data_IF_020996469506
#
_entry.id   IF_020996469506
#
_cell.length_a   1.000
_cell.length_b   1.000
_cell.length_c   1.000
_cell.angle_alpha   90.00
_cell.angle_beta   90.00
_cell.angle_gamma   90.00
#
_symmetry.space_group_name_H-M   'P 1'
#
loop_
_entity.id
_entity.type
_entity.pdbx_description
1 polymer ?
#
# COMPACT_ATOMS: atom_id res chain seq x y z
N UNK A 1 11.05 21.36 -21.40
CA UNK A 1 10.01 22.28 -20.75
C UNK A 1 9.91 21.70 -19.20
N UNK A 2 10.35 22.66 -18.19
CA UNK A 2 10.38 22.56 -16.73
C UNK A 2 8.97 22.49 -16.63
N UNK A 3 8.20 21.64 -16.07
CA UNK A 3 7.31 21.51 -15.36
C UNK A 3 7.02 22.17 -14.37
N UNK A 4 7.26 22.95 -13.45
CA UNK A 4 7.30 23.60 -12.12
C UNK A 4 5.97 23.29 -11.46
N UNK A 5 5.99 22.01 -10.32
CA UNK A 5 4.69 21.45 -10.11
C UNK A 5 4.57 22.46 -8.83
N UNK A 6 5.13 23.71 -8.92
CA UNK A 6 4.43 24.72 -7.37
C UNK A 6 4.04 26.17 -7.99
N UNK A 7 3.24 26.81 -7.37
CA UNK A 7 2.97 28.16 -8.01
C UNK A 7 4.37 29.04 -7.78
N UNK A 8 4.07 30.57 -8.37
CA UNK A 8 4.87 31.62 -7.64
C UNK A 8 5.02 31.98 -6.84
N UNK A 9 3.91 31.46 -5.50
CA UNK A 9 3.49 31.61 -4.09
C UNK A 9 4.42 29.92 -3.29
N UNK A 10 5.06 29.40 -3.91
CA UNK A 10 5.55 28.43 -3.66
C UNK A 10 4.31 27.39 -3.23
N UNK A 11 3.21 27.34 -3.43
CA UNK A 11 1.63 26.52 -3.46
C UNK A 11 1.97 25.19 -4.36
N UNK A 12 1.81 23.98 -4.06
CA UNK A 12 1.70 22.94 -4.99
C UNK A 12 0.41 22.94 -5.92
N UNK A 13 0.86 22.92 -7.45
CA UNK A 13 -0.17 23.28 -8.54
C UNK A 13 -1.03 21.97 -8.87
N UNK A 14 -2.25 21.56 -8.43
CA UNK A 14 -2.73 20.26 -8.64
C UNK A 14 -2.95 19.81 -10.18
N UNK A 15 -1.87 20.05 -11.20
CA UNK A 15 -2.10 19.25 -12.01
C UNK A 15 -2.53 17.89 -12.14
N UNK A 16 -3.34 17.53 -13.45
CA UNK A 16 -3.46 15.98 -13.57
C UNK A 16 -2.11 15.14 -12.79
N UNK A 17 -1.16 15.46 -13.83
CA UNK A 17 0.39 14.42 -13.68
C UNK A 17 0.47 14.68 -12.24
N UNK A 18 0.26 15.54 -11.35
CA UNK A 18 0.87 15.70 -10.09
C UNK A 18 -0.29 15.07 -8.90
N UNK A 19 -1.57 15.13 -9.10
CA UNK A 19 -2.70 14.23 -8.57
C UNK A 19 -2.51 12.80 -8.62
N UNK A 20 -2.18 11.84 -9.54
CA UNK A 20 -1.70 10.97 -10.43
C UNK A 20 -0.59 10.40 -9.75
N UNK A 21 0.46 11.31 -9.32
CA UNK A 21 1.94 10.78 -8.72
C UNK A 21 1.48 10.54 -7.61
N UNK A 22 0.68 11.40 -6.90
CA UNK A 22 0.31 11.80 -5.46
C UNK A 22 -0.54 10.72 -4.51
N UNK A 23 -1.13 9.79 -6.37
CA UNK A 23 -2.67 9.19 -5.53
C UNK A 23 -2.25 8.16 -4.64
N UNK A 24 -0.84 7.72 -4.42
CA UNK A 24 -1.02 6.38 -3.67
C UNK A 24 -1.18 6.98 -2.09
N UNK A 25 -0.36 8.04 -1.43
CA UNK A 25 -0.42 8.90 -0.67
C UNK A 25 -1.64 9.58 -1.07
N UNK A 26 -2.55 9.99 -1.71
CA UNK A 26 -3.76 10.23 -1.03
C UNK A 26 -4.92 9.06 -0.64
N UNK A 27 -5.03 8.47 -1.43
CA UNK A 27 -5.85 7.34 -0.70
C UNK A 27 -5.72 6.97 0.79
N UNK A 28 -4.27 6.83 0.89
CA UNK A 28 -3.91 6.57 1.98
C UNK A 28 -4.09 7.64 2.96
N UNK A 29 -3.47 8.59 2.87
CA UNK A 29 -3.46 9.82 4.18
C UNK A 29 -4.47 10.05 4.13
N UNK A 30 -5.80 10.56 3.16
CA UNK A 30 -7.19 11.49 3.40
C UNK A 30 -8.01 10.03 3.22
N UNK A 31 -8.28 8.95 3.66
CA UNK A 31 -8.86 7.94 3.37
C UNK A 31 -10.04 8.32 3.78
N UNK A 32 -9.65 8.92 5.23
CA UNK A 32 -10.97 9.13 6.72
C UNK A 32 -11.70 10.19 5.62
N UNK A 33 -11.61 11.18 4.84
CA UNK A 33 -12.16 12.42 4.94
C UNK A 33 -12.85 12.14 2.92
N UNK A 34 -12.31 10.89 2.31
CA UNK A 34 -12.85 10.54 0.99
C UNK A 34 -13.55 9.85 1.30
N UNK A 35 -13.62 9.13 2.89
CA UNK A 35 -15.04 8.20 2.74
C UNK A 35 -16.22 8.73 3.09
N UNK A 36 -15.56 10.00 4.26
CA UNK A 36 -16.96 10.47 4.83
C UNK A 36 -17.45 11.57 3.57
N UNK A 37 -16.90 12.15 2.23
CA UNK A 37 -17.50 12.40 1.44
C UNK A 37 -18.51 11.51 0.69
N UNK A 38 -17.74 10.15 0.31
CA UNK A 38 -18.57 9.36 -0.34
C UNK A 38 -19.85 8.83 0.45
N UNK A 39 -19.78 8.26 1.68
CA UNK A 39 -21.09 8.28 2.39
C UNK A 39 -22.02 9.02 2.50
N UNK A 40 -21.75 10.49 2.40
CA UNK A 40 -22.58 11.36 2.68
C UNK A 40 -23.16 11.73 0.76
N UNK A 41 -22.06 11.46 -0.27
CA UNK A 41 -22.69 11.14 -1.73
C UNK A 41 -23.92 9.63 -1.67
N UNK A 42 -23.15 8.65 -1.12
CA UNK A 42 -24.88 7.48 -1.02
C UNK A 42 -25.85 7.47 -0.23
N UNK A 43 -25.81 9.06 0.61
CA UNK A 43 -26.85 8.77 1.67
C UNK A 43 -27.97 9.71 0.86
N UNK A 44 -27.87 10.81 0.09
CA UNK A 44 -28.46 12.16 -0.40
C UNK A 44 -27.75 12.58 -1.85
N UNK A 45 -28.61 12.54 -2.82
CA UNK A 45 -27.84 12.87 -4.07
C UNK A 45 -27.89 14.00 -4.30
N UNK A 46 -28.27 14.98 -3.54
CA UNK A 46 -28.18 16.34 -3.49
C UNK A 46 -26.64 16.93 -3.42
N UNK A 47 -25.59 17.53 -3.94
CA UNK A 47 -24.59 17.77 -4.13
C UNK A 47 -24.00 18.68 -3.05
N UNK A 48 -25.36 19.78 -2.64
CA UNK A 48 -25.15 20.67 -2.06
C UNK A 48 -24.88 20.53 -0.25
N UNK A 49 -25.60 19.23 0.00
CA UNK A 49 -25.17 18.31 1.53
C UNK A 49 -24.18 18.34 2.19
N UNK A 50 -23.46 17.93 0.88
CA UNK A 50 -22.21 17.18 1.31
C UNK A 50 -20.68 18.18 0.84
N UNK A 51 -20.70 19.54 0.30
CA UNK A 51 -20.03 20.40 0.14
C UNK A 51 -19.02 20.50 1.04
N UNK A 52 -19.71 20.54 2.71
CA UNK A 52 -18.46 20.62 3.52
C UNK A 52 -17.66 19.29 3.68
N UNK A 53 -18.06 18.40 3.36
CA UNK A 53 -17.25 17.05 3.12
C UNK A 53 -15.75 16.98 1.96
N UNK A 54 -16.92 17.69 1.27
CA UNK A 54 -15.63 18.19 -0.02
C UNK A 54 -14.88 19.01 0.36
N UNK A 55 -15.08 20.22 1.00
CA UNK A 55 -13.68 21.35 1.28
C UNK A 55 -12.93 20.25 2.29
N UNK A 56 -13.61 19.61 2.91
CA UNK A 56 -12.19 18.60 4.25
C UNK A 56 -11.55 17.68 3.33
N UNK A 57 -11.85 17.28 2.11
CA UNK A 57 -10.90 16.26 1.02
C UNK A 57 -9.89 17.31 0.16
N UNK A 58 -10.61 18.61 0.06
CA UNK A 58 -9.84 19.22 -0.87
C UNK A 58 -8.32 20.02 0.34
N UNK A 59 -8.83 20.23 1.40
CA UNK A 59 -7.95 21.03 2.41
C UNK A 59 -6.54 19.45 2.67
N UNK A 60 -7.24 18.58 2.84
CA UNK A 60 -6.33 17.51 3.14
C UNK A 60 -5.24 16.69 1.87
N UNK A 61 -5.72 17.00 0.95
CA UNK A 61 -5.04 16.78 -0.46
C UNK A 61 -4.04 17.83 -0.37
N UNK A 62 -4.32 18.86 -0.22
CA UNK A 62 -3.36 20.00 -0.66
C UNK A 62 -2.58 20.04 0.22
N UNK A 63 -3.06 19.91 1.63
CA UNK A 63 -1.93 19.80 3.25
C UNK A 63 -0.70 18.65 2.39
N UNK A 64 -1.08 17.85 1.97
CA UNK A 64 -0.43 16.21 1.72
C UNK A 64 0.46 17.01 0.36
N UNK A 65 -0.32 17.36 -0.38
CA UNK A 65 0.84 17.78 -1.85
C UNK A 65 1.69 18.40 -1.21
N UNK A 66 1.65 19.64 -0.30
CA UNK A 66 2.64 20.91 0.51
C UNK A 66 3.38 20.19 1.14
N UNK A 67 3.10 18.81 1.46
CA UNK A 67 4.18 17.90 2.80
C UNK A 67 4.88 17.59 1.57
N UNK A 68 4.45 16.93 0.57
CA UNK A 68 5.13 16.31 -0.11
C UNK A 68 6.08 17.13 -1.14
N UNK A 69 5.99 17.97 -1.50
CA UNK A 69 6.94 19.47 -2.21
C UNK A 69 8.06 19.87 -1.13
N UNK A 70 7.60 19.96 0.15
CA UNK A 70 8.78 19.85 1.07
C UNK A 70 9.89 18.44 1.92
N UNK A 71 9.31 17.64 1.76
CA UNK A 71 10.06 16.72 1.72
C UNK A 71 10.61 15.83 0.84
N UNK A 72 10.36 15.67 -0.37
CA UNK A 72 10.83 14.54 -1.53
C UNK A 72 10.80 15.44 -2.70
N UNK A 73 11.03 16.70 -2.98
CA UNK A 73 10.51 17.92 -3.68
C UNK A 73 10.88 17.13 -5.43
N UNK A 74 12.62 17.04 -5.10
CA UNK A 74 13.14 16.40 -6.68
C UNK A 74 12.28 15.44 -7.26
N UNK A 75 11.85 14.02 -6.50
CA UNK A 75 11.72 13.02 -7.00
C UNK A 75 10.54 13.04 -7.48
N UNK A 76 9.02 13.71 -6.42
CA UNK A 76 8.39 14.02 -6.63
C UNK A 76 7.94 14.69 -8.23
N UNK A 77 8.85 15.86 -8.55
CA UNK A 77 9.05 16.84 -9.58
C UNK A 77 9.43 15.75 -11.26
N UNK A 78 10.01 14.93 -10.44
CA UNK A 78 10.52 14.18 -11.11
C UNK A 78 9.67 13.17 -12.21
N UNK A 79 8.24 12.74 -11.18
CA UNK A 79 8.07 11.89 -11.62
C UNK A 79 6.47 12.28 -11.90
N UNK A 80 5.88 13.30 -11.65
CA UNK A 80 4.64 14.06 -12.28
C UNK A 80 5.27 14.81 -13.61
N UNK A 81 6.28 15.28 -13.86
CA UNK A 81 7.44 15.23 -15.15
C UNK A 81 6.80 14.27 -15.85
N UNK A 82 7.51 13.27 -16.03
CA UNK A 82 7.57 11.97 -16.88
C UNK A 82 6.11 11.24 -17.06
N UNK A 83 5.19 11.76 -16.34
CA UNK A 83 3.29 11.12 -15.84
C UNK A 83 3.03 12.64 -16.93
N UNK A 84 3.17 13.83 -17.15
CA UNK A 84 2.91 15.12 -17.71
C UNK A 84 3.48 14.51 -19.49
N UNK A 85 4.89 14.05 -19.18
CA UNK A 85 5.13 14.08 -20.71
C UNK A 85 4.09 12.93 -21.09
N UNK A 86 4.45 11.62 -20.47
CA UNK A 86 3.67 10.48 -20.92
C UNK A 86 2.30 10.25 -21.12
N UNK A 87 1.68 11.30 -20.92
CA UNK A 87 -0.02 11.60 -20.66
C UNK A 87 -0.38 10.74 -19.51
N UNK A 88 0.03 10.80 -18.52
CA UNK A 88 -0.27 9.71 -17.19
C UNK A 88 -0.23 8.45 -17.13
N UNK A 89 0.33 7.82 -18.48
CA UNK A 89 0.93 6.47 -18.55
C UNK A 89 1.80 5.65 -17.69
N UNK A 90 1.66 5.30 -16.86
CA UNK A 90 2.47 4.86 -15.70
C UNK A 90 3.53 3.88 -16.12
N UNK A 91 3.53 2.96 -17.03
CA UNK A 91 4.49 2.36 -17.87
C UNK A 91 5.49 2.94 -18.43
N UNK A 92 5.31 4.04 -18.43
CA UNK A 92 6.92 4.28 -19.01
C UNK A 92 7.14 5.21 -17.73
N UNK A 93 7.12 5.02 -16.78
CA UNK A 93 7.37 6.31 -15.41
C UNK A 93 7.30 5.53 -14.48
N UNK A 94 7.64 4.39 -14.85
CA UNK A 94 7.92 3.18 -13.19
C UNK A 94 9.16 3.33 -12.42
N UNK A 95 10.21 3.85 -12.68
CA UNK A 95 11.66 4.10 -12.54
C UNK A 95 11.27 5.31 -11.77
N UNK A 96 10.92 6.51 -11.93
CA UNK A 96 10.57 7.71 -11.12
C UNK A 96 9.85 7.54 -10.16
N UNK A 97 8.86 6.68 -10.34
CA UNK A 97 7.70 6.16 -9.56
C UNK A 97 8.44 5.47 -8.21
N UNK A 98 9.28 4.55 -8.59
CA UNK A 98 10.14 3.46 -7.42
C UNK A 98 11.27 4.24 -6.54
N UNK A 99 11.83 5.42 -7.35
CA UNK A 99 12.65 6.64 -6.95
C UNK A 99 11.73 7.21 -6.17
N UNK A 100 10.81 7.85 -6.31
CA UNK A 100 9.92 8.77 -5.80
C UNK A 100 9.24 7.87 -4.07
N UNK A 101 8.74 6.43 -4.47
CA UNK A 101 8.28 5.89 -3.64
C UNK A 101 9.44 5.31 -2.28
N UNK A 102 10.62 5.02 -2.74
CA UNK A 102 11.91 5.09 -1.94
C UNK A 102 12.04 6.28 -1.22
N UNK A 103 12.39 7.44 -1.78
CA UNK A 103 12.49 8.95 -0.86
C UNK A 103 11.23 9.35 -0.23
N UNK A 104 10.09 9.14 -0.46
CA UNK A 104 8.86 9.20 -0.11
C UNK A 104 7.99 7.86 0.64
N UNK A 105 8.39 7.50 1.85
CA UNK A 105 8.14 6.13 1.70
C UNK A 105 6.71 6.14 2.50
N UNK A 106 5.08 5.45 2.10
CA UNK A 106 4.41 5.40 2.74
C UNK A 106 4.02 4.72 4.38
N UNK A 107 4.87 6.10 5.31
CA UNK A 107 5.06 5.65 6.67
C UNK A 107 4.32 4.59 7.43
N UNK A 108 2.88 4.43 7.11
CA UNK A 108 1.69 3.67 7.93
C UNK A 108 1.86 2.02 6.73
N UNK A 109 2.68 1.95 5.61
CA UNK A 109 2.02 0.93 4.48
C UNK A 109 3.58 -0.13 5.48
N UNK A 110 4.63 0.12 5.47
CA UNK A 110 5.44 -0.35 6.00
C UNK A 110 5.38 -1.22 7.09
N UNK A 111 4.86 -0.29 8.37
CA UNK A 111 4.27 -0.66 10.25
C UNK A 111 3.34 -1.77 9.63
N UNK A 112 2.13 -1.81 8.51
CA UNK A 112 1.34 -3.25 8.33
C UNK A 112 1.87 -4.27 7.60
N UNK A 113 2.51 -3.95 6.93
CA UNK A 113 3.57 -5.18 6.18
C UNK A 113 4.54 -5.76 7.29
N UNK A 114 5.41 -4.98 7.95
CA UNK A 114 5.96 -5.21 9.10
C UNK A 114 5.05 -6.37 10.32
N UNK A 115 3.87 -5.71 10.59
CA UNK A 115 3.34 -6.35 11.47
C UNK A 115 2.25 -7.80 10.70
N UNK A 116 2.24 -8.08 9.35
CA UNK A 116 1.71 -9.27 8.98
C UNK A 116 2.74 -10.22 9.05
N UNK A 117 4.02 -9.57 8.61
CA UNK A 117 5.14 -10.58 8.24
C UNK A 117 5.82 -10.88 9.26
N UNK A 118 5.57 -10.39 10.79
CA UNK A 118 5.50 -10.44 11.96
C UNK A 118 4.38 -11.32 12.77
N UNK A 119 3.34 -11.37 11.97
CA UNK A 119 1.95 -12.55 12.82
C UNK A 119 2.31 -13.75 11.89
N UNK A 120 2.93 -13.92 10.18
CA UNK A 120 2.55 -15.15 9.88
C UNK A 120 4.12 -15.65 10.57
N UNK A 121 5.05 -14.86 10.63
CA UNK A 121 6.36 -15.48 11.67
C UNK A 121 6.14 -15.59 12.96
N UNK A 122 5.71 -15.27 13.90
CA UNK A 122 4.75 -15.74 15.10
C UNK A 122 4.14 -16.67 15.06
N UNK A 123 3.30 -17.51 14.11
CA UNK A 123 2.13 -17.98 13.71
C UNK A 123 3.16 -19.52 13.29
N UNK A 124 4.09 -19.66 12.65
CA UNK A 124 4.73 -20.64 11.92
C UNK A 124 5.82 -20.99 12.75
N UNK A 125 5.97 -20.38 14.13
CA UNK A 125 7.00 -20.31 15.48
C UNK A 125 6.20 -21.63 16.58
N UNK A 126 5.11 -21.20 16.61
CA UNK A 126 3.85 -21.70 17.31
C UNK A 126 3.37 -22.89 16.51
N UNK A 127 3.10 -23.29 15.33
CA UNK A 127 3.14 -24.46 14.48
C UNK A 127 4.32 -25.10 14.96
N UNK A 128 5.18 -24.54 15.03
CA UNK A 128 6.92 -25.64 15.10
C UNK A 128 6.33 -26.43 16.54
N UNK A 129 6.43 -25.43 17.48
CA UNK A 129 6.43 -25.56 18.52
C UNK A 129 5.48 -26.92 19.58
N UNK A 130 4.40 -26.55 18.26
CA UNK A 130 3.10 -27.46 18.85
C UNK A 130 3.51 -29.09 18.21
N UNK A 131 3.85 -29.28 17.18
CA UNK A 131 4.67 -30.32 16.24
C UNK A 131 5.54 -31.26 17.14
N UNK A 132 6.62 -30.75 17.58
CA UNK A 132 7.65 -31.39 18.65
C UNK A 132 6.88 -31.90 19.68
N UNK A 133 5.52 -31.39 20.53
CA UNK A 133 4.90 -32.66 21.50
C UNK A 133 4.18 -33.50 20.72
N UNK A 134 3.39 -33.68 19.67
CA UNK A 134 2.92 -34.88 19.29
C UNK A 134 3.58 -35.90 18.66
N UNK A 135 4.10 -37.26 19.23
CA UNK A 135 4.47 -38.50 18.68
C UNK A 135 3.79 -39.01 17.31
N UNK A 136 2.70 -38.88 17.32
CA UNK A 136 1.74 -39.74 15.86
C UNK A 136 2.13 -38.58 14.89
N UNK A 137 2.70 -37.94 14.36
CA UNK A 137 3.41 -37.09 13.30
C UNK A 137 4.57 -38.00 12.20
N UNK A 138 5.27 -38.72 13.27
CA UNK A 138 6.69 -39.40 12.51
C UNK A 138 6.07 -40.05 11.83
N UNK A 139 5.35 -40.89 11.11
CA UNK A 139 5.10 -41.94 10.07
C UNK A 139 5.37 -41.26 8.60
N UNK A 140 4.70 -40.12 8.61
CA UNK A 140 4.83 -39.29 7.43
C UNK A 140 5.53 -38.69 6.78
N UNK A 141 6.91 -38.52 7.46
CA UNK A 141 7.96 -37.95 6.75
C UNK A 141 8.92 -38.73 6.06
N UNK A 142 8.86 -40.10 6.08
CA UNK A 142 9.58 -41.32 5.80
C UNK A 142 9.38 -41.32 4.08
N UNK A 143 8.57 -40.62 3.61
CA UNK A 143 8.19 -41.01 1.77
C UNK A 143 8.71 -39.93 1.19
N UNK A 144 8.83 -38.43 1.24
CA UNK A 144 8.94 -37.28 0.60
C UNK A 144 10.23 -37.06 0.07
N UNK A 145 11.56 -38.23 0.80
CA UNK A 145 12.79 -37.48 0.94
C UNK A 145 13.36 -38.26 -0.96
N UNK A 146 12.29 -38.78 -1.69
CA UNK A 146 12.89 -39.28 -2.60
C UNK A 146 12.38 -38.22 -4.19
N UNK A 147 11.40 -37.07 -4.08
CA UNK A 147 11.57 -36.77 -4.97
C UNK A 147 11.73 -35.02 -4.60
N UNK A 148 12.74 -34.30 -4.47
CA UNK A 148 12.91 -32.99 -5.03
C UNK A 148 14.28 -32.00 -5.13
N UNK A 149 15.46 -32.84 -5.14
CA UNK A 149 16.42 -31.86 -6.23
C UNK A 149 16.16 -30.99 -7.21
N UNK A 150 15.91 -29.70 -6.63
CA UNK A 150 15.51 -28.69 -7.30
C UNK A 150 14.47 -27.74 -7.36
N UNK A 151 14.85 -26.88 -6.64
CA UNK A 151 13.71 -25.00 -6.87
C UNK A 151 12.47 -25.24 -6.77
N UNK A 152 12.17 -24.17 -5.49
CA UNK A 152 10.92 -23.39 -5.61
C UNK A 152 9.34 -23.91 -5.41
N UNK A 153 9.26 -25.34 -4.93
CA UNK A 153 8.21 -25.72 -5.37
C UNK A 153 7.28 -26.00 -4.07
N UNK A 154 8.45 -26.23 -2.86
CA UNK A 154 8.13 -26.63 -1.62
C UNK A 154 7.18 -26.03 -0.64
N UNK A 155 7.35 -24.47 -0.76
CA UNK A 155 6.69 -23.46 0.46
C UNK A 155 5.65 -23.52 0.61
N UNK A 156 4.33 -23.88 -0.54
CA UNK A 156 2.94 -23.63 -0.50
C UNK A 156 2.09 -24.60 0.18
N UNK A 157 2.42 -25.54 0.27
CA UNK A 157 1.94 -26.93 0.81
C UNK A 157 2.04 -26.65 2.29
N UNK A 158 3.14 -26.27 2.92
CA UNK A 158 2.54 -26.13 4.48
C UNK A 158 1.74 -24.93 4.95
N UNK A 159 1.00 -24.56 4.22
CA UNK A 159 0.62 -23.29 4.42
C UNK A 159 -0.92 -23.31 5.01
N UNK A 160 -1.36 -24.21 3.87
CA UNK A 160 -2.76 -24.63 3.97
C UNK A 160 -3.38 -25.77 4.87
N UNK A 161 -2.43 -26.34 5.70
CA UNK A 161 -2.32 -27.48 6.64
C UNK A 161 -2.50 -26.65 8.20
N UNK A 162 -1.31 -25.97 8.23
CA UNK A 162 -1.55 -24.86 9.92
C UNK A 162 -3.00 -24.13 9.96
N UNK A 163 -3.62 -23.64 8.23
CA UNK A 163 -4.58 -22.93 7.81
C UNK A 163 -6.19 -23.65 8.52
N UNK A 164 -6.11 -24.94 8.12
CA UNK A 164 -7.34 -25.54 8.67
C UNK A 164 -7.58 -26.41 10.12
N UNK A 165 -6.70 -26.42 10.98
CA UNK A 165 -6.98 -26.64 12.20
C UNK A 165 -6.44 -25.46 13.26
N UNK A 166 -5.82 -24.66 13.02
CA UNK A 166 -5.96 -22.91 14.14
C UNK A 166 -7.12 -22.02 13.72
N UNK A 167 -8.15 -21.70 14.57
CA UNK A 167 -8.71 -21.15 14.70
C UNK A 167 -8.30 -19.53 14.71
N UNK A 168 -7.45 -19.49 13.88
CA UNK A 168 -6.39 -17.75 14.04
C UNK A 168 -7.04 -17.12 12.87
N UNK A 169 -8.09 -17.37 11.91
CA UNK A 169 -8.82 -16.66 11.19
C UNK A 169 -10.19 -16.47 11.78
N UNK A 170 -10.51 -15.24 12.82
CA UNK A 170 -11.52 -14.78 12.88
C UNK A 170 -11.15 -13.48 13.67
N UNK A 171 -10.83 -12.64 13.33
CA UNK A 171 -11.20 -10.73 13.58
C UNK A 171 -10.54 -10.63 12.13
N UNK A 172 -11.79 -10.49 11.25
CA UNK A 172 -12.18 -9.42 10.23
C UNK A 172 -13.19 -9.74 9.79
#
# INVERSE_FOLDING_TARGET
MSSTTVDPSGNPIPTSSVLIAASKHIAFKCRAENMAFIKCKKKDPNPEKCLDKGREVTHCVLSLLKSLHQTCPKEMDAYAGCLYYHTNEFEFCRKEQEAFEMACPLSDLLQRITSFTLLTSICGYLCYFKIIRDPFFFVLFHFTKLFTYGGHGAFIFLHDYCLLKLKCFSIW
#
